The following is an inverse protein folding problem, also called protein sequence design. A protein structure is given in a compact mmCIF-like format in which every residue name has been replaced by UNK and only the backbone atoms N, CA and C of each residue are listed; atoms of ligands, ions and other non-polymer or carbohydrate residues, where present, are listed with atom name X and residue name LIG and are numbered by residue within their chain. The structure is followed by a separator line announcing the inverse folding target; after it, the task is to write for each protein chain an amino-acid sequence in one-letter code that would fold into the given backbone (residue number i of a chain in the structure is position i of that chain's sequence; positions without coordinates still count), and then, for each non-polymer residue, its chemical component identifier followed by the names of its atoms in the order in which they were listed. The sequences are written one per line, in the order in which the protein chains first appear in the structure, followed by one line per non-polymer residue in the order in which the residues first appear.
data_IF_951943408260
#
_entry.id   IF_951943408260
#
_cell.length_a   1.000
_cell.length_b   1.000
_cell.length_c   1.000
_cell.angle_alpha   90.00
_cell.angle_beta   90.00
_cell.angle_gamma   90.00
#
_symmetry.space_group_name_H-M   'P 1'
#
loop_
_entity.id
_entity.type
_entity.pdbx_description
1 polymer ?
#
# COMPACT_ATOMS: atom_id res chain seq x y z
N UNK A 1 18.66 -2.05 10.04
CA UNK A 1 17.67 -1.04 9.21
C UNK A 1 17.26 -1.47 8.43
N UNK A 2 15.72 -1.12 8.46
CA UNK A 2 14.56 -1.00 7.62
C UNK A 2 13.89 -0.37 7.75
N UNK A 3 13.15 -0.45 6.42
CA UNK A 3 12.44 0.63 5.19
C UNK A 3 10.82 0.29 5.45
N UNK A 4 9.52 1.38 5.64
CA UNK A 4 8.84 1.15 5.69
C UNK A 4 8.05 2.10 4.19
N UNK A 5 7.28 1.25 3.02
CA UNK A 5 7.02 1.76 2.11
C UNK A 5 5.40 2.11 1.98
N UNK A 6 5.37 3.60 1.90
CA UNK A 6 3.87 4.19 1.59
C UNK A 6 3.53 4.22 0.30
N UNK A 7 2.92 3.79 -0.53
CA UNK A 7 2.49 3.91 -2.09
C UNK A 7 0.64 4.64 -2.00
N UNK A 8 0.74 5.22 -2.67
CA UNK A 8 -0.39 6.53 -2.68
C UNK A 8 -0.50 6.60 -3.74
N UNK A 9 -2.22 6.23 -3.91
CA UNK A 9 -2.92 6.55 -5.29
C UNK A 9 -2.15 5.60 -6.54
N UNK A 10 -3.07 5.85 -7.45
CA UNK A 10 -2.77 4.55 -8.79
C UNK A 10 -1.24 4.94 -9.02
N UNK A 11 -0.58 5.96 -9.24
CA UNK A 11 0.61 6.43 -9.79
C UNK A 11 1.60 5.25 -9.16
N UNK A 12 1.38 5.63 -7.69
CA UNK A 12 1.86 5.06 -6.62
C UNK A 12 2.61 3.77 -6.53
N UNK A 13 1.02 3.13 -6.66
CA UNK A 13 1.41 1.78 -6.66
C UNK A 13 1.60 1.12 -8.01
N UNK A 14 1.52 1.87 -8.82
CA UNK A 14 2.33 0.84 -9.98
C UNK A 14 3.82 1.09 -10.31
N UNK A 15 4.33 2.66 -9.79
CA UNK A 15 5.98 2.65 -9.53
C UNK A 15 6.37 1.95 -8.41
N UNK A 16 5.21 1.44 -7.11
CA UNK A 16 5.94 0.57 -6.61
C UNK A 16 6.30 -0.57 -6.81
N UNK A 17 5.33 -1.57 -7.65
CA UNK A 17 5.73 -2.43 -8.09
C UNK A 17 6.65 -3.12 -8.91
N UNK A 18 6.83 -2.04 -9.94
CA UNK A 18 7.88 -1.80 -10.73
C UNK A 18 9.09 -1.71 -10.03
N UNK A 19 9.42 -1.10 -9.01
CA UNK A 19 10.43 -0.80 -8.08
C UNK A 19 10.87 -1.93 -7.47
N UNK A 20 9.47 -3.29 -7.10
CA UNK A 20 10.19 -4.20 -6.10
C UNK A 20 10.58 -5.28 -7.37
N UNK A 21 9.81 -4.89 -8.20
CA UNK A 21 10.40 -6.11 -9.46
C UNK A 21 11.86 -5.62 -9.92
N UNK A 22 12.45 -4.75 -10.14
CA UNK A 22 13.48 -4.11 -10.33
C UNK A 22 14.72 -4.19 -9.03
N UNK A 23 14.18 -4.00 -8.19
CA UNK A 23 15.07 -5.05 -7.33
C UNK A 23 15.28 -6.44 -6.94
N UNK A 24 14.18 -7.19 -7.44
CA UNK A 24 14.29 -8.74 -7.87
C UNK A 24 13.71 -8.97 -6.43
N UNK A 25 12.79 -8.39 -6.19
CA UNK A 25 11.94 -9.12 -5.15
C UNK A 25 10.85 -9.43 -5.59
N UNK A 26 10.90 -11.13 -5.70
CA UNK A 26 9.23 -11.38 -6.46
C UNK A 26 9.20 -12.77 -5.56
N UNK A 27 7.65 -13.20 -5.72
CA UNK A 27 7.71 -14.39 -4.89
C UNK A 27 7.98 -15.49 -5.13
N UNK A 28 8.84 -16.03 -6.11
CA UNK A 28 9.56 -16.77 -6.80
C UNK A 28 10.73 -16.61 -6.32
N UNK A 29 11.91 -15.13 -6.12
CA UNK A 29 12.72 -15.59 -5.64
C UNK A 29 13.38 -15.49 -4.19
N UNK A 30 14.05 -16.55 -3.89
CA UNK A 30 14.92 -16.65 -2.53
C UNK A 30 15.48 -14.96 -2.19
N UNK A 31 15.78 -14.14 -2.55
CA UNK A 31 16.18 -13.13 -2.23
C UNK A 31 15.44 -12.33 -1.37
N UNK A 32 16.19 -12.19 -0.26
CA UNK A 32 15.52 -11.78 1.08
C UNK A 32 16.46 -10.76 1.33
N UNK A 33 15.76 -9.77 1.71
CA UNK A 33 16.16 -8.44 1.79
C UNK A 33 15.81 -7.58 3.52
N UNK A 34 16.14 -7.34 4.30
CA UNK A 34 16.01 -7.22 5.72
C UNK A 34 15.66 -5.43 5.75
N UNK A 35 15.65 -4.71 4.42
CA UNK A 35 15.75 -3.31 4.21
C UNK A 35 14.28 -3.29 3.48
N UNK A 36 13.88 -4.03 2.50
CA UNK A 36 12.41 -4.31 2.12
C UNK A 36 11.18 -5.12 2.55
N UNK A 37 11.51 -6.34 3.54
CA UNK A 37 11.26 -7.56 3.79
C UNK A 37 11.46 -7.41 5.27
N UNK A 38 10.39 -7.95 5.91
CA UNK A 38 10.11 -8.43 7.15
C UNK A 38 10.76 -10.03 7.19
N UNK A 39 11.20 -10.90 8.81
CA UNK A 39 11.18 -11.89 8.72
C UNK A 39 10.43 -12.87 8.00
N UNK A 40 9.27 -12.80 7.95
CA UNK A 40 8.38 -13.52 7.60
C UNK A 40 7.91 -13.39 5.79
N UNK A 41 9.22 -13.24 5.40
CA UNK A 41 9.25 -12.73 3.69
C UNK A 41 8.20 -11.85 3.14
N UNK A 42 7.37 -11.30 4.00
CA UNK A 42 6.38 -9.93 3.42
C UNK A 42 6.94 -8.72 3.52
N UNK A 43 6.47 -8.53 2.20
CA UNK A 43 7.11 -6.58 1.91
C UNK A 43 6.40 -5.95 3.36
N UNK A 44 7.38 -5.19 3.71
CA UNK A 44 7.12 -3.84 4.29
C UNK A 44 6.78 -2.62 3.83
N UNK A 45 5.43 -2.80 2.74
CA UNK A 45 5.21 -1.94 1.66
C UNK A 45 3.37 -1.92 2.41
N UNK A 46 2.92 -0.42 2.55
CA UNK A 46 1.21 -0.20 2.21
C UNK A 46 0.60 0.47 1.25
N UNK A 47 -0.01 -0.01 0.68
CA UNK A 47 -0.48 0.38 -0.57
C UNK A 47 -1.92 0.85 -0.69
N UNK A 48 -2.08 1.67 -0.96
CA UNK A 48 -3.32 3.36 -0.60
C UNK A 48 -3.98 3.24 -1.79
N UNK A 49 -5.14 3.23 -2.16
CA UNK A 49 -5.53 4.06 -3.17
C UNK A 49 -7.63 4.26 -2.38
N UNK A 50 -7.28 5.70 -3.24
CA UNK A 50 -9.23 5.89 -3.14
C UNK A 50 -10.41 4.92 -4.09
N UNK A 51 -9.56 4.12 -4.94
CA UNK A 51 -10.50 3.68 -6.00
C UNK A 51 -9.58 1.71 -5.48
N UNK A 52 -11.08 0.92 -5.71
CA UNK A 52 -10.96 -0.32 -5.59
C UNK A 52 -9.79 -1.41 -6.85
N UNK A 53 -10.04 -0.55 -7.75
CA UNK A 53 -9.69 -1.31 -8.99
C UNK A 53 -8.19 -1.13 -9.22
N UNK A 54 -7.53 -0.06 -8.95
CA UNK A 54 -6.38 0.07 -8.81
C UNK A 54 -5.19 -1.55 -7.31
N UNK A 55 -6.19 -1.22 -6.18
CA UNK A 55 -5.59 -2.09 -5.28
C UNK A 55 -5.63 -3.73 -6.00
N UNK A 56 -6.96 -4.12 -6.63
CA UNK A 56 -7.21 -5.42 -7.05
C UNK A 56 -6.08 -6.19 -7.20
N UNK A 57 -5.26 -5.59 -8.41
CA UNK A 57 -4.49 -6.12 -9.31
C UNK A 57 -3.14 -6.36 -7.90
N UNK A 58 -3.02 -5.93 -7.03
CA UNK A 58 -1.76 -6.15 -5.83
C UNK A 58 -2.36 -7.01 -4.92
N UNK A 59 -4.09 -7.00 -4.60
CA UNK A 59 -4.37 -8.43 -4.13
C UNK A 59 -3.81 -10.26 -4.46
N UNK A 60 -3.21 -9.92 -5.79
CA UNK A 60 -2.34 -11.29 -6.28
C UNK A 60 -1.26 -11.30 -5.78
N UNK A 61 -0.65 -10.19 -5.67
CA UNK A 61 0.86 -10.10 -5.11
C UNK A 61 0.91 -10.82 -3.35
N UNK A 62 1.20 -12.59 -3.81
CA UNK A 62 1.47 -12.65 -2.02
C UNK A 62 2.30 -12.56 -1.16
N UNK A 63 3.74 -11.17 -1.48
CA UNK A 63 4.28 -10.93 -0.88
C UNK A 63 3.54 -9.50 0.04
N UNK A 64 2.61 -9.31 -0.04
CA UNK A 64 2.17 -7.93 0.28
C UNK A 64 1.00 -8.68 1.34
N UNK A 65 1.02 -7.72 2.34
CA UNK A 65 0.07 -8.52 3.83
C UNK A 65 -1.07 -7.75 3.60
N UNK A 66 -2.61 -8.16 3.35
CA UNK A 66 -3.87 -8.02 3.05
C UNK A 66 -4.48 -6.91 3.73
N UNK A 67 -3.86 -6.49 5.36
CA UNK A 67 -4.47 -5.46 6.08
C UNK A 67 -3.28 -4.32 5.24
N UNK A 68 -2.54 -3.96 4.55
CA UNK A 68 -1.98 -3.08 4.19
C UNK A 68 -2.14 -2.55 2.54
N UNK A 69 -3.20 -3.67 1.78
CA UNK A 69 -3.88 -3.14 0.62
C UNK A 69 -5.24 -2.41 1.25
N UNK A 70 -5.17 -1.39 1.16
CA UNK A 70 -6.76 -0.10 1.70
C UNK A 70 -6.77 0.62 0.26
N UNK A 71 -8.19 0.54 0.69
CA UNK A 71 -9.02 1.26 -0.66
C UNK A 71 -9.75 1.66 -0.12
N UNK A 72 -10.64 3.10 -0.83
CA UNK A 72 -11.89 4.04 -0.45
C UNK A 72 -12.60 3.33 -1.31
N UNK A 73 -14.21 3.87 -1.34
CA UNK A 73 -15.38 3.29 -2.18
C UNK A 73 -15.04 4.21 -3.84
N UNK A 74 -14.68 5.22 -3.86
CA UNK A 74 -14.54 6.19 -5.25
C UNK A 74 -13.51 7.11 -5.02
N UNK A 75 -13.01 7.13 -6.03
CA UNK A 75 -12.07 8.13 -6.29
C UNK A 75 -12.12 9.44 -6.60
N UNK A 76 -10.95 10.27 -6.53
CA UNK A 76 -10.64 11.96 -6.03
C UNK A 76 -11.05 12.81 -7.52
N UNK A 77 -11.25 12.40 -8.69
CA UNK A 77 -11.49 13.02 -9.58
C UNK A 77 -10.61 14.00 -10.07
N UNK A 78 -8.80 13.73 -10.06
CA UNK A 78 -8.21 14.64 -10.15
C UNK A 78 -8.04 16.23 -9.19
N UNK A 79 -9.26 16.16 -7.57
CA UNK A 79 -9.28 17.03 -6.83
C UNK A 79 -8.42 16.91 -5.65
N UNK A 80 -7.48 17.56 -5.65
CA UNK A 80 -6.20 17.99 -4.45
C UNK A 80 -8.28 18.02 -3.26
N UNK A 81 -8.54 18.98 -3.18
CA UNK A 81 -9.25 19.08 -1.95
C UNK A 81 -10.19 17.80 -1.48
N UNK A 82 -10.42 17.39 -2.66
CA UNK A 82 -11.35 16.06 -2.11
C UNK A 82 -10.83 15.20 -2.02
N UNK A 83 -8.83 14.58 -2.13
CA UNK A 83 -8.57 13.76 -1.38
C UNK A 83 -8.02 14.35 -0.16
N UNK A 84 -7.50 15.55 0.14
CA UNK A 84 -7.08 16.19 1.40
C UNK A 84 -8.50 15.97 2.65
N UNK A 85 -9.60 16.72 2.25
CA UNK A 85 -10.41 17.17 3.55
C UNK A 85 -11.32 15.84 3.14
N UNK A 86 -11.07 14.62 2.34
CA UNK A 86 -12.05 13.81 2.20
C UNK A 86 -13.31 13.74 1.77
N UNK A 87 -14.52 13.27 1.65
CA UNK A 87 -15.61 13.08 1.65
C UNK A 87 -16.76 12.96 2.85
N UNK A 88 -17.99 13.94 2.49
CA UNK A 88 -18.84 13.61 3.85
C UNK A 88 -19.02 12.22 3.87
N UNK A 89 -18.85 11.18 3.66
CA UNK A 89 -19.06 9.92 3.63
C UNK A 89 -18.78 9.41 4.84
N UNK A 90 -19.54 8.73 5.78
CA UNK A 90 -18.58 8.16 7.03
C UNK A 90 -18.15 6.70 6.45
N UNK A 91 -17.99 6.27 5.82
CA UNK A 91 -17.45 5.16 4.71
C UNK A 91 -16.40 5.03 4.72
N UNK A 92 -16.07 6.54 3.53
CA UNK A 92 -15.09 6.98 3.53
C UNK A 92 -14.06 7.50 4.60
N UNK A 93 -14.57 8.29 5.50
CA UNK A 93 -13.45 8.52 6.53
C UNK A 93 -12.23 7.98 7.25
N UNK A 94 -12.72 6.52 6.97
CA UNK A 94 -11.38 5.46 7.20
C UNK A 94 -10.41 5.10 6.91
N UNK A 95 -10.45 5.88 5.85
CA UNK A 95 -9.13 5.58 4.64
C UNK A 95 -7.98 6.01 5.31
N UNK A 96 -7.87 7.23 5.94
CA UNK A 96 -6.47 7.70 6.74
C UNK A 96 -6.25 6.89 8.05
N UNK A 97 -7.59 6.83 8.88
CA UNK A 97 -7.19 5.73 9.75
C UNK A 97 -6.66 4.73 9.78
N UNK A 98 -7.52 3.93 9.13
CA UNK A 98 -6.86 2.48 8.16
C UNK A 98 -5.12 2.84 8.01
N UNK A 99 -5.40 3.68 7.11
CA UNK A 99 -3.67 4.25 6.58
C UNK A 99 -2.57 4.10 7.47
N UNK A 100 -3.00 4.97 8.58
CA UNK A 100 -2.34 5.69 9.80
C UNK A 100 -1.82 4.30 10.77
N UNK A 101 -3.10 3.54 10.77
CA UNK A 101 -3.11 2.54 11.76
C UNK A 101 -1.73 0.58 11.27
N UNK A 102 -1.87 0.95 10.01
CA UNK A 102 -1.43 -0.08 8.90
C UNK A 102 0.32 0.61 9.20
N UNK A 103 0.95 2.15 8.64
CA UNK A 103 2.37 2.22 9.10
C UNK A 103 2.58 2.27 10.30
N UNK A 104 2.06 2.61 11.69
CA UNK A 104 1.91 1.86 13.10
C UNK A 104 2.49 0.70 13.12
N UNK A 105 2.11 -0.71 12.49
CA UNK A 105 2.04 -1.70 12.62
C UNK A 105 3.17 -2.28 12.20
N UNK A 106 3.48 -1.99 10.51
CA UNK A 106 4.61 -2.22 9.86
C UNK A 106 5.72 -1.53 10.62
N UNK A 107 5.64 -0.32 11.38
CA UNK A 107 6.59 0.69 11.66
C UNK A 107 7.21 -0.49 13.20
N UNK A 108 6.49 -0.85 14.17
CA UNK A 108 6.49 -1.86 15.48
C UNK A 108 7.10 -3.49 15.28
N UNK A 109 7.11 -3.59 13.99
CA UNK A 109 7.40 -5.13 13.49
C UNK A 109 9.16 -5.36 12.78
#
# INVERSE_FOLDING_TARGET
MCSVFLQIGQGGNQIGQSFFDAVGINAESNKCSCIYQHHDQKLRSINVDSEWKTVTALKKNQLIRANNIIHGLCGRGNNWAMGYYGLNDPQEKDILQKTLQSVRKESER
#
